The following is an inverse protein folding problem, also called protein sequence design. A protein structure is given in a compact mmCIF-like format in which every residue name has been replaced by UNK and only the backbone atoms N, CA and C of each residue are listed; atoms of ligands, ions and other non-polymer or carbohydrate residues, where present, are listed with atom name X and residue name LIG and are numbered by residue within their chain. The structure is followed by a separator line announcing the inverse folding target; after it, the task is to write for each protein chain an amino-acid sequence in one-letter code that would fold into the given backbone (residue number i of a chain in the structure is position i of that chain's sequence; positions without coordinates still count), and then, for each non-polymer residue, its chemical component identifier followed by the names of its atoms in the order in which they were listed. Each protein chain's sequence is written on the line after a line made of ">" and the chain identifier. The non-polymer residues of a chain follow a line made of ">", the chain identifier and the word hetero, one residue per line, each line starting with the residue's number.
data_IF_141742820324
#
_entry.id   IF_141742820324
#
_cell.length_a   1.000
_cell.length_b   1.000
_cell.length_c   1.000
_cell.angle_alpha   90.00
_cell.angle_beta   90.00
_cell.angle_gamma   90.00
#
_symmetry.space_group_name_H-M   'P 1'
#
loop_
_entity.id
_entity.type
_entity.pdbx_description
1 polymer ?
#
# COMPACT_ATOMS: atom_id res chain seq x y z
N UNK A 1 -11.93 -15.87 -5.85
CA UNK A 1 -12.01 -15.90 -4.38
C UNK A 1 -12.42 -14.54 -4.06
N UNK A 2 -13.37 -14.30 -3.19
CA UNK A 2 -13.86 -13.26 -2.76
C UNK A 2 -12.68 -12.73 -2.33
N UNK A 3 -12.10 -11.45 -2.62
CA UNK A 3 -10.96 -10.69 -1.64
C UNK A 3 -11.58 -10.31 -0.20
N UNK A 4 -10.50 -11.19 0.75
CA UNK A 4 -10.55 -10.69 2.05
C UNK A 4 -11.35 -9.58 2.45
N UNK A 5 -12.57 -9.40 3.05
CA UNK A 5 -13.08 -8.35 3.47
C UNK A 5 -12.36 -7.25 3.79
N UNK A 6 -12.84 -5.63 3.18
CA UNK A 6 -12.06 -4.48 3.38
C UNK A 6 -11.88 -5.01 5.48
N UNK A 7 -10.48 -4.79 6.29
CA UNK A 7 -10.32 -4.60 7.14
C UNK A 7 -11.65 -3.72 8.17
N UNK A 8 -12.70 -4.70 8.97
CA UNK A 8 -13.44 -4.14 10.00
C UNK A 8 -12.79 -2.91 10.55
N UNK A 9 -13.10 -2.16 10.23
CA UNK A 9 -12.27 -0.73 11.18
C UNK A 9 -13.46 -1.00 12.37
N UNK A 10 -13.19 -1.40 13.39
CA UNK A 10 -13.82 -1.85 15.06
C UNK A 10 -13.92 -0.68 15.37
N UNK A 11 -14.85 0.05 15.54
CA UNK A 11 -15.61 1.10 16.41
C UNK A 11 -15.56 0.68 17.44
N UNK A 12 -15.69 -0.55 18.02
CA UNK A 12 -15.52 -1.17 19.38
C UNK A 12 -14.30 -0.58 19.53
N UNK A 13 -13.85 0.37 20.59
CA UNK A 13 -12.92 0.48 21.00
C UNK A 13 -11.49 -0.29 21.81
N UNK A 14 -11.39 -1.32 20.66
CA UNK A 14 -10.59 -2.32 21.06
C UNK A 14 -9.37 -1.66 20.26
N UNK A 15 -8.51 -0.88 20.95
CA UNK A 15 -7.22 -0.57 21.36
C UNK A 15 -6.49 -1.41 20.69
N UNK A 16 -5.40 -0.86 19.41
CA UNK A 16 -4.56 -1.69 18.54
C UNK A 16 -3.62 -2.73 19.64
N UNK A 17 -3.50 -3.82 19.19
CA UNK A 17 -3.11 -4.76 20.47
C UNK A 17 -0.85 -4.72 19.89
N UNK A 18 -0.68 -3.45 20.73
CA UNK A 18 0.31 -2.81 20.60
C UNK A 18 0.36 -1.63 21.51
N UNK A 19 -1.09 -0.89 22.07
CA UNK A 19 -0.67 0.07 23.28
C UNK A 19 0.71 0.31 23.67
N UNK A 20 1.90 0.31 23.53
CA UNK A 20 2.47 0.48 24.34
C UNK A 20 2.18 2.02 25.23
N UNK A 21 1.95 1.93 26.31
CA UNK A 21 1.16 2.87 27.02
C UNK A 21 1.97 4.31 26.57
N UNK A 22 1.26 5.35 26.64
CA UNK A 22 1.99 6.21 26.01
C UNK A 22 3.11 6.66 27.42
N UNK A 23 4.11 7.19 26.81
CA UNK A 23 4.30 7.89 28.12
C UNK A 23 4.07 9.10 28.09
N UNK A 24 4.50 9.75 29.55
CA UNK A 24 3.89 11.08 29.59
C UNK A 24 3.91 12.39 28.95
N UNK A 25 4.80 11.78 28.14
CA UNK A 25 5.56 13.11 27.66
C UNK A 25 6.06 12.95 26.25
N UNK A 26 4.57 12.20 25.52
CA UNK A 26 4.61 11.87 24.38
C UNK A 26 5.25 12.77 22.82
N UNK A 27 4.44 13.67 22.99
CA UNK A 27 4.75 15.44 22.33
C UNK A 27 6.25 15.19 22.25
N UNK A 28 6.87 15.70 23.32
CA UNK A 28 8.42 15.72 23.54
C UNK A 28 9.06 14.77 22.80
N UNK A 29 8.99 13.64 23.30
CA UNK A 29 9.33 12.39 22.21
C UNK A 29 8.77 12.21 20.92
N UNK A 30 7.93 12.63 20.34
CA UNK A 30 7.80 12.90 19.06
C UNK A 30 8.71 14.21 18.36
N UNK A 31 8.84 14.95 18.91
CA UNK A 31 9.46 16.32 18.35
C UNK A 31 10.67 16.36 18.53
N UNK A 32 11.42 15.22 19.92
CA UNK A 32 12.82 14.74 19.43
C UNK A 32 13.28 13.96 17.65
N UNK A 33 12.19 13.11 17.95
CA UNK A 33 12.73 12.31 16.86
C UNK A 33 12.39 12.81 15.27
N UNK A 34 10.88 13.42 15.00
CA UNK A 34 11.28 14.54 14.12
C UNK A 34 12.52 15.30 13.14
N UNK A 35 12.94 15.78 14.91
CA UNK A 35 14.27 16.45 14.68
C UNK A 35 15.68 15.36 14.35
N UNK A 36 14.99 14.20 14.62
CA UNK A 36 16.99 13.43 14.34
C UNK A 36 16.75 12.99 12.97
N UNK A 37 17.90 12.31 12.60
CA UNK A 37 18.37 11.67 11.07
C UNK A 37 18.05 10.89 11.54
N UNK A 38 17.01 9.90 10.25
CA UNK A 38 16.96 8.61 10.17
C UNK A 38 17.78 7.64 10.30
N UNK A 39 19.19 7.76 9.80
CA UNK A 39 20.26 7.33 10.10
C UNK A 39 20.79 7.20 11.26
N UNK A 40 20.78 7.96 12.19
CA UNK A 40 20.97 8.24 13.47
C UNK A 40 20.22 8.03 14.67
N UNK A 41 18.81 7.26 14.12
CA UNK A 41 18.07 6.82 14.91
C UNK A 41 18.49 5.20 15.65
N UNK A 42 19.36 4.69 14.90
CA UNK A 42 19.77 3.33 15.30
C UNK A 42 18.88 2.08 15.04
N UNK A 43 17.95 2.07 14.21
CA UNK A 43 16.85 1.33 13.81
C UNK A 43 17.64 0.00 13.44
N UNK A 44 17.21 -1.22 13.50
CA UNK A 44 17.37 -2.61 13.53
C UNK A 44 16.57 -3.39 13.39
N UNK A 45 16.04 -4.40 12.41
CA UNK A 45 14.82 -5.86 12.22
C UNK A 45 15.07 -6.19 13.54
N UNK A 46 16.31 -6.82 13.88
CA UNK A 46 16.29 -7.80 15.21
C UNK A 46 15.48 -6.93 16.84
N UNK A 47 14.71 -8.20 17.10
CA UNK A 47 13.86 -7.56 18.81
C UNK A 47 12.59 -7.32 17.74
N UNK A 48 12.26 -6.87 16.58
CA UNK A 48 10.94 -5.65 16.40
C UNK A 48 10.19 -7.02 15.67
N UNK A 49 8.77 -6.56 15.56
CA UNK A 49 7.86 -7.45 14.89
C UNK A 49 8.40 -7.31 13.32
N UNK A 50 8.93 -6.84 12.52
CA UNK A 50 9.43 -7.49 11.46
C UNK A 50 10.44 -8.27 11.53
N UNK A 51 11.09 -8.64 12.55
CA UNK A 51 12.16 -10.02 12.84
C UNK A 51 11.46 -11.01 12.82
N UNK A 52 10.11 -10.89 13.44
CA UNK A 52 9.24 -11.88 13.66
C UNK A 52 8.36 -12.38 12.37
N UNK A 53 8.40 -11.31 11.32
CA UNK A 53 7.28 -11.05 10.21
C UNK A 53 8.45 -12.05 9.17
N UNK A 54 9.48 -11.33 9.16
CA UNK A 54 10.78 -12.22 8.20
C UNK A 54 10.98 -13.20 8.50
N UNK A 55 10.88 -13.75 10.06
CA UNK A 55 11.03 -15.45 10.04
C UNK A 55 9.94 -16.24 9.55
N UNK A 56 8.66 -15.52 10.26
CA UNK A 56 7.58 -16.13 9.40
C UNK A 56 7.80 -16.77 7.92
N UNK A 57 7.68 -15.51 6.97
CA UNK A 57 8.48 -15.84 5.68
C UNK A 57 9.41 -16.59 5.04
N UNK A 58 10.81 -16.51 5.98
CA UNK A 58 11.46 -17.92 5.97
C UNK A 58 11.03 -19.51 6.26
N UNK A 59 10.07 -19.33 6.83
CA UNK A 59 9.29 -20.57 7.57
C UNK A 59 8.03 -21.07 6.65
N UNK A 60 7.67 -20.08 5.66
CA UNK A 60 6.57 -20.24 5.02
C UNK A 60 7.30 -20.54 3.44
N UNK A 61 8.39 -20.10 2.92
CA UNK A 61 9.19 -20.61 1.94
C UNK A 61 10.29 -21.76 2.06
N UNK A 62 10.35 -22.39 3.28
CA UNK A 62 10.97 -23.57 4.16
C UNK A 62 9.94 -24.79 3.94
N UNK A 63 8.51 -24.03 3.88
CA UNK A 63 7.19 -25.27 4.06
C UNK A 63 7.36 -25.48 2.66
N UNK A 64 7.75 -24.68 1.66
CA UNK A 64 7.63 -24.79 0.19
C UNK A 64 9.25 -25.39 -0.42
N UNK A 65 9.54 -26.03 0.83
CA UNK A 65 11.11 -26.90 0.00
C UNK A 65 12.26 -26.14 0.06
N UNK A 66 11.90 -24.30 -0.45
CA UNK A 66 13.07 -23.20 -0.78
C UNK A 66 13.99 -23.45 0.17
N UNK A 67 14.91 -23.62 -0.23
CA UNK A 67 16.41 -23.42 0.45
C UNK A 67 17.11 -21.47 0.58
N UNK A 68 16.29 -20.57 -0.67
CA UNK A 68 16.69 -19.95 -0.69
C UNK A 68 15.94 -18.57 0.32
N UNK A 69 16.74 -17.88 0.90
CA UNK A 69 16.08 -16.74 1.85
C UNK A 69 16.80 -15.51 1.82
N UNK A 70 15.79 -15.18 0.70
CA UNK A 70 16.17 -13.42 0.47
C UNK A 70 16.44 -12.41 1.78
N UNK A 71 17.68 -12.14 1.72
CA UNK A 71 17.84 -10.83 2.55
C UNK A 71 17.17 -9.68 2.88
N UNK A 72 17.10 -9.21 3.94
CA UNK A 72 16.34 -7.93 4.06
C UNK A 72 16.39 -7.06 5.34
N UNK A 73 16.66 -5.55 4.57
CA UNK A 73 17.02 -4.43 5.23
C UNK A 73 15.80 -3.04 5.42
N UNK A 74 16.16 -2.92 6.30
CA UNK A 74 15.26 -1.25 6.32
C UNK A 74 15.90 -0.55 5.35
N UNK A 75 14.55 -0.17 4.18
CA UNK A 75 14.24 1.07 3.80
C UNK A 75 13.41 2.28 3.62
N UNK A 76 13.41 3.17 2.96
CA UNK A 76 12.20 4.05 3.09
C UNK A 76 10.86 3.69 2.68
N UNK A 77 10.57 2.31 1.73
CA UNK A 77 9.54 2.15 1.44
C UNK A 77 9.30 0.21 1.63
N UNK A 78 8.54 -0.43 0.76
CA UNK A 78 8.89 -1.45 0.73
C UNK A 78 9.30 -1.85 -0.68
N UNK A 79 9.89 -2.60 -1.10
CA UNK A 79 10.31 -2.77 -2.46
C UNK A 79 11.81 -3.96 -2.66
N UNK A 80 12.00 -4.47 -3.51
CA UNK A 80 13.12 -5.30 -4.32
C UNK A 80 14.01 -4.86 -5.37
N UNK A 81 14.83 -4.16 -4.61
CA UNK A 81 15.60 -3.23 -5.98
C UNK A 81 15.89 -4.05 -7.12
N UNK A 82 15.83 -3.35 -8.87
CA UNK A 82 15.62 -4.09 -9.96
C UNK A 82 16.62 -5.01 -10.08
N UNK A 83 16.53 -6.18 -10.07
CA UNK A 83 18.21 -7.09 -10.66
C UNK A 83 18.65 -7.29 -9.27
N UNK A 84 17.95 -6.96 -7.92
CA UNK A 84 18.70 -7.42 -6.91
C UNK A 84 17.68 -8.32 -6.04
N UNK A 85 18.70 -9.29 -5.25
CA UNK A 85 17.62 -10.51 -4.64
C UNK A 85 17.38 -10.30 -3.63
N UNK A 86 17.40 -8.77 -2.75
CA UNK A 86 16.77 -8.22 -1.19
C UNK A 86 15.59 -7.70 -0.92
N UNK A 87 15.42 -7.47 -0.13
CA UNK A 87 14.10 -7.20 0.44
C UNK A 87 14.00 -5.68 1.00
N UNK A 88 13.76 -4.51 0.62
CA UNK A 88 13.38 -3.34 1.14
C UNK A 88 11.99 -3.51 2.21
N UNK A 89 12.17 -2.84 3.35
CA UNK A 89 10.87 -3.13 4.21
C UNK A 89 11.26 -1.40 4.72
N UNK A 90 10.17 -0.98 5.32
CA UNK A 90 9.84 0.40 5.67
C UNK A 90 10.62 0.90 7.14
N UNK A 91 10.96 1.36 7.26
CA UNK A 91 12.21 1.83 8.40
C UNK A 91 11.40 2.20 9.98
N UNK A 92 9.76 2.70 9.08
CA UNK A 92 8.89 2.88 10.44
C UNK A 92 8.23 1.68 11.11
N UNK A 93 8.21 0.39 10.32
CA UNK A 93 7.99 -1.05 11.16
C UNK A 93 8.68 -1.29 12.50
N UNK A 94 10.14 -0.91 11.99
CA UNK A 94 11.21 -1.25 13.20
C UNK A 94 10.79 -0.81 14.92
N UNK A 95 10.03 0.64 14.95
CA UNK A 95 9.96 1.22 15.90
C UNK A 95 8.39 1.32 16.26
N UNK A 96 8.12 1.14 16.86
CA UNK A 96 6.46 1.45 17.62
C UNK A 96 6.24 2.85 17.72
N UNK A 97 7.23 3.76 17.72
CA UNK A 97 6.90 5.12 18.37
C UNK A 97 7.13 5.69 16.76
N UNK A 98 7.74 4.71 15.69
CA UNK A 98 7.95 5.78 14.43
C UNK A 98 6.26 4.93 13.51
N UNK A 99 6.20 3.70 13.82
CA UNK A 99 4.76 3.29 13.91
C UNK A 99 3.75 4.38 13.44
N UNK A 100 3.75 4.98 14.40
CA UNK A 100 2.34 5.87 15.50
C UNK A 100 2.83 7.26 14.66
N UNK A 101 3.95 7.50 14.30
CA UNK A 101 4.35 9.26 13.77
C UNK A 101 3.92 8.73 12.75
N UNK A 102 4.09 7.58 11.37
CA UNK A 102 3.57 7.31 10.92
C UNK A 102 2.23 7.46 10.33
N UNK A 103 1.75 6.78 11.72
CA UNK A 103 0.02 6.71 11.77
C UNK A 103 -0.72 8.05 11.34
N UNK A 104 -0.01 8.81 12.09
CA UNK A 104 -0.40 10.17 12.55
C UNK A 104 -0.24 11.14 11.05
N UNK A 105 1.07 11.17 10.16
CA UNK A 105 0.79 11.48 8.57
C UNK A 105 0.25 10.96 7.74
N UNK A 106 0.45 9.37 7.61
CA UNK A 106 -0.33 8.81 6.57
C UNK A 106 -1.95 8.32 6.88
N UNK A 107 -1.54 7.91 8.10
CA UNK A 107 -3.20 7.52 8.48
C UNK A 107 -3.40 6.03 8.31
N UNK A 108 -2.48 5.98 8.06
CA UNK A 108 -2.63 3.86 7.70
C UNK A 108 -1.23 3.34 7.69
N UNK A 109 -0.48 2.90 8.59
CA UNK A 109 0.78 1.74 8.84
C UNK A 109 0.05 0.41 8.80
N UNK A 110 0.55 -0.63 8.18
CA UNK A 110 0.06 -1.80 8.03
C UNK A 110 0.00 -2.82 8.74
N UNK A 111 -0.93 -3.33 8.87
CA UNK A 111 -1.34 -4.38 10.18
C UNK A 111 0.10 -5.66 9.92
N UNK A 112 0.22 -6.45 10.27
CA UNK A 112 0.69 -7.61 10.54
C UNK A 112 0.45 -8.86 9.59
N UNK A 113 -0.93 -8.61 9.12
CA UNK A 113 -1.60 -9.65 7.69
C UNK A 113 -0.96 -8.47 6.27
N UNK A 114 -0.94 -7.03 6.25
CA UNK A 114 -0.38 -6.76 5.49
C UNK A 114 0.97 -6.26 5.10
N UNK A 115 2.06 -6.60 6.05
CA UNK A 115 3.01 -6.61 5.97
C UNK A 115 3.69 -7.60 4.88
N UNK A 116 2.95 -9.13 5.83
CA UNK A 116 2.74 -9.86 5.63
C UNK A 116 2.49 -10.45 3.70
N UNK A 117 1.45 -9.60 3.70
CA UNK A 117 1.26 -9.67 1.86
C UNK A 117 2.31 -8.77 1.46
N UNK A 118 2.88 -7.91 1.97
CA UNK A 118 4.33 -6.96 0.94
C UNK A 118 5.17 -8.13 0.82
N UNK A 119 5.54 -8.28 2.27
CA UNK A 119 7.04 -9.52 2.14
C UNK A 119 6.74 -10.63 1.25
N UNK A 120 5.86 -11.16 1.27
CA UNK A 120 5.53 -12.41 0.15
C UNK A 120 5.51 -12.19 -1.27
N UNK A 121 4.95 -10.52 -1.51
CA UNK A 121 5.11 -10.06 -3.30
C UNK A 121 6.67 -9.66 -3.40
N UNK A 122 7.24 -8.54 -2.35
CA UNK A 122 8.66 -9.00 -2.58
C UNK A 122 9.66 -9.92 -2.71
N UNK A 123 9.25 -10.89 -2.18
CA UNK A 123 9.72 -12.16 -1.82
C UNK A 123 9.84 -12.59 -3.61
N UNK A 124 8.49 -12.40 -3.87
CA UNK A 124 8.77 -12.84 -5.90
C UNK A 124 9.67 -12.11 -6.51
N UNK A 125 9.59 -10.92 -6.09
CA UNK A 125 10.76 -10.25 -6.90
C UNK A 125 12.32 -10.82 -6.72
N UNK A 126 12.12 -10.56 -5.51
CA UNK A 126 13.66 -11.59 -4.73
C UNK A 126 14.16 -12.58 -5.75
N UNK A 127 13.30 -13.70 -5.89
CA UNK A 127 13.19 -14.87 -6.69
C UNK A 127 13.47 -15.03 -7.86
N UNK A 128 12.69 -13.97 -8.42
CA UNK A 128 12.59 -13.84 -10.04
C UNK A 128 13.85 -13.00 -10.46
N UNK A 129 14.39 -12.20 -9.45
CA UNK A 129 15.86 -12.25 -9.88
C UNK A 129 16.94 -12.77 -9.36
N UNK A 130 17.41 -13.27 -8.19
CA UNK A 130 17.85 -14.39 -7.62
C UNK A 130 18.06 -15.28 -8.59
N UNK A 131 17.62 -16.10 -9.55
CA UNK A 131 17.58 -16.80 -10.77
C UNK A 131 17.25 -16.66 -11.90
N UNK A 132 16.91 -15.13 -12.26
CA UNK A 132 16.41 -14.91 -13.38
C UNK A 132 15.51 -15.26 -14.27
N UNK A 133 14.79 -15.11 -13.89
CA UNK A 133 13.35 -16.42 -14.30
C UNK A 133 12.95 -15.20 -15.43
N UNK A 134 13.25 -14.17 -15.44
CA UNK A 134 12.54 -12.59 -16.47
C UNK A 134 13.34 -13.51 -17.67
N UNK A 135 14.49 -14.29 -17.43
CA UNK A 135 15.28 -14.02 -18.93
C UNK A 135 14.70 -15.60 -19.79
N UNK A 136 14.01 -16.26 -19.17
CA UNK A 136 13.40 -17.90 -19.65
C UNK A 136 12.58 -16.60 -20.71
N UNK A 137 12.62 -17.66 -21.75
CA UNK A 137 11.23 -17.37 -23.29
C UNK A 137 10.41 -18.17 -22.47
N UNK A 138 10.00 -18.99 -21.38
CA UNK A 138 8.75 -19.68 -21.11
C UNK A 138 7.98 -18.70 -19.91
N UNK A 139 9.26 -17.60 -19.35
CA UNK A 139 8.62 -17.08 -18.51
C UNK A 139 7.96 -15.81 -19.16
N UNK A 140 8.69 -15.08 -20.45
CA UNK A 140 8.09 -14.29 -20.83
C UNK A 140 6.83 -14.89 -21.95
N UNK A 141 6.71 -15.54 -21.97
CA UNK A 141 5.39 -16.23 -22.57
C UNK A 141 4.47 -16.22 -21.64
N UNK A 142 4.39 -16.29 -20.40
CA UNK A 142 3.50 -16.42 -19.45
C UNK A 142 2.91 -15.16 -18.89
N UNK A 143 4.11 -14.50 -18.39
CA UNK A 143 4.29 -12.77 -18.15
C UNK A 143 3.69 -11.89 -18.83
N UNK A 144 4.88 -11.73 -20.31
CA UNK A 144 5.10 -11.13 -20.99
C UNK A 144 6.26 -10.44 -20.83
N UNK A 145 6.49 -9.41 -22.27
CA UNK A 145 8.08 -9.01 -21.92
C UNK A 145 8.45 -8.02 -21.01
N UNK A 146 9.43 -8.54 -20.03
CA UNK A 146 9.88 -8.18 -19.15
C UNK A 146 10.68 -6.48 -19.22
N UNK A 147 10.87 -6.30 -20.54
CA UNK A 147 11.79 -5.14 -21.14
C UNK A 147 10.39 -4.06 -21.17
N UNK A 148 9.05 -4.27 -21.29
CA UNK A 148 8.07 -3.85 -20.75
C UNK A 148 8.44 -2.03 -20.31
N UNK A 149 8.26 -1.23 -20.89
CA UNK A 149 8.04 0.01 -19.97
C UNK A 149 7.36 0.20 -18.21
N UNK A 150 8.03 0.00 -17.25
CA UNK A 150 7.36 0.07 -16.53
C UNK A 150 6.59 1.31 -15.57
N UNK A 151 5.37 1.51 -15.55
CA UNK A 151 4.58 2.81 -15.60
C UNK A 151 4.02 2.82 -13.94
N UNK A 152 3.96 3.91 -13.45
CA UNK A 152 3.39 4.10 -12.03
C UNK A 152 2.08 3.90 -12.28
N UNK A 153 1.24 4.28 -13.18
CA UNK A 153 0.03 4.59 -13.85
C UNK A 153 -0.22 3.44 -14.71
N UNK A 154 -1.41 2.60 -14.55
CA UNK A 154 -1.97 1.71 -15.48
C UNK A 154 -3.62 1.52 -15.26
N UNK A 155 -4.23 1.42 -16.56
CA UNK A 155 -5.56 1.01 -16.83
C UNK A 155 -5.73 -0.74 -16.32
N UNK A 156 -5.94 -0.95 -15.37
CA UNK A 156 -6.38 -2.18 -14.98
C UNK A 156 -7.86 -2.30 -15.24
N UNK A 157 -8.27 -3.87 -15.61
CA UNK A 157 -9.23 -4.38 -15.82
C UNK A 157 -9.74 -5.13 -14.91
N UNK A 158 -10.85 -4.76 -13.89
CA UNK A 158 -11.11 -5.60 -12.78
C UNK A 158 -12.20 -6.59 -12.94
N UNK A 159 -12.65 -6.99 -14.27
CA UNK A 159 -13.10 -7.99 -14.69
C UNK A 159 -12.13 -9.59 -15.23
N UNK A 160 -10.81 -9.08 -15.56
CA UNK A 160 -10.01 -9.84 -15.81
C UNK A 160 -9.65 -11.02 -15.12
N UNK A 161 -8.79 -12.47 -15.86
CA UNK A 161 -9.31 -13.68 -15.05
C UNK A 161 -7.90 -13.97 -14.99
N UNK A 162 -6.86 -13.34 -15.79
CA UNK A 162 -5.44 -13.68 -16.60
C UNK A 162 -4.53 -13.43 -15.25
N UNK A 163 -4.64 -12.44 -14.17
CA UNK A 163 -4.55 -11.90 -13.31
C UNK A 163 -5.12 -12.72 -11.98
N UNK A 164 -3.90 -12.69 -11.05
CA UNK A 164 -3.51 -12.89 -9.50
C UNK A 164 -4.54 -12.20 -9.08
N UNK A 165 -5.38 -12.12 -7.75
CA UNK A 165 -5.35 -11.12 -7.04
C UNK A 165 -4.63 -10.81 -5.40
N UNK A 166 -3.65 -10.34 -5.45
CA UNK A 166 -3.20 -10.49 -3.71
C UNK A 166 -2.55 -9.15 -3.44
N UNK A 167 -2.41 -7.77 -3.98
CA UNK A 167 -1.83 -6.96 -3.46
C UNK A 167 -3.52 -5.56 -4.21
N UNK A 168 -4.05 -4.99 -3.88
CA UNK A 168 -4.92 -3.91 -4.09
C UNK A 168 -4.74 -3.05 -5.09
N UNK A 169 -6.47 -2.90 -6.39
CA UNK A 169 -5.61 -2.21 -7.17
C UNK A 169 -5.53 -3.37 -8.64
N UNK A 170 -5.92 -4.04 -8.16
CA UNK A 170 -5.56 -5.30 -9.44
C UNK A 170 -4.11 -4.99 -10.04
N UNK A 171 -2.85 -4.76 -9.06
CA UNK A 171 -1.58 -4.47 -9.26
C UNK A 171 -0.92 -5.41 -9.87
N UNK A 172 -1.29 -6.67 -10.08
CA UNK A 172 -0.42 -8.05 -11.28
C UNK A 172 -0.70 -7.34 -12.54
N UNK A 173 -1.51 -6.42 -12.91
CA UNK A 173 -1.66 -5.72 -14.38
C UNK A 173 -0.54 -4.70 -14.67
N UNK A 174 0.10 -4.02 -13.50
CA UNK A 174 0.87 -3.03 -13.87
C UNK A 174 2.11 -3.54 -14.99
N UNK A 175 2.48 -4.41 -14.41
CA UNK A 175 4.10 -4.87 -14.96
C UNK A 175 3.90 -6.41 -14.98
N UNK A 176 4.79 -7.25 -16.25
CA UNK A 176 4.93 -8.65 -16.38
C UNK A 176 5.61 -9.36 -14.98
N UNK A 177 6.66 -7.92 -14.31
CA UNK A 177 7.47 -8.31 -12.84
C UNK A 177 5.92 -8.44 -11.46
N UNK A 178 5.58 -7.45 -11.70
CA UNK A 178 4.41 -7.46 -10.77
C UNK A 178 3.39 -8.12 -10.75
N UNK A 179 3.31 -8.55 -12.01
CA UNK A 179 2.33 -10.26 -12.33
C UNK A 179 2.77 -11.32 -11.98
N UNK A 180 4.24 -11.68 -12.26
CA UNK A 180 4.94 -12.90 -11.55
C UNK A 180 4.87 -12.91 -9.55
N UNK A 181 5.48 -11.45 -9.84
CA UNK A 181 5.92 -11.43 -8.16
C UNK A 181 3.93 -11.46 -7.25
N UNK A 182 3.12 -11.01 -7.48
CA UNK A 182 1.46 -11.09 -7.22
C UNK A 182 1.37 -12.75 -7.42
N UNK A 183 1.57 -13.45 -8.42
CA UNK A 183 1.74 -15.08 -8.73
C UNK A 183 2.47 -15.95 -7.74
N UNK A 184 3.35 -15.30 -7.41
CA UNK A 184 4.21 -16.29 -6.30
C UNK A 184 3.49 -15.79 -4.98
N UNK A 185 3.01 -14.28 -4.42
CA UNK A 185 2.96 -14.27 -3.32
C UNK A 185 1.26 -15.33 -3.17
N UNK A 186 0.47 -15.07 -4.21
CA UNK A 186 -0.97 -16.32 -3.56
C UNK A 186 -0.08 -17.60 -3.81
N UNK A 187 0.90 -18.09 -4.60
CA UNK A 187 1.33 -19.13 -4.80
C UNK A 187 1.81 -19.84 -2.88
N UNK A 188 2.66 -18.97 -2.35
CA UNK A 188 3.25 -19.23 -1.28
C UNK A 188 2.44 -18.88 -0.06
N UNK A 189 0.94 -18.34 0.33
CA UNK A 189 0.03 -18.20 1.03
C UNK A 189 0.12 -19.27 1.68
N UNK A 190 0.10 -19.67 2.69
CA UNK A 190 -0.46 -20.83 3.38
C UNK A 190 -2.01 -20.49 3.88
N UNK A 191 -2.01 -22.32 3.56
CA UNK A 191 -3.42 -22.50 3.84
C UNK A 191 -4.49 -22.04 2.63
N UNK A 192 -4.05 -21.59 1.52
CA UNK A 192 -4.67 -20.93 0.28
C UNK A 192 -4.76 -22.23 -0.60
N UNK A 193 -5.93 -22.72 -1.00
CA UNK A 193 -6.33 -24.01 -1.95
C UNK A 193 -6.17 -22.91 -3.43
N UNK A 194 -5.17 -22.33 -4.44
CA UNK A 194 -4.93 -21.55 -5.29
C UNK A 194 -5.95 -22.47 -6.37
N UNK A 195 -5.10 -23.71 -6.40
CA UNK A 195 -5.99 -24.80 -7.48
C UNK A 195 -8.03 -24.73 -7.50
N UNK A 196 -8.20 -24.64 -6.47
CA UNK A 196 -9.47 -24.36 -6.22
C UNK A 196 -10.33 -22.74 -6.59
N UNK A 197 -9.36 -21.80 -5.96
CA UNK A 197 -10.00 -20.39 -6.09
C UNK A 197 -9.34 -20.30 -7.01
N UNK A 198 -8.81 -20.20 -8.23
CA UNK A 198 -8.58 -20.19 -9.37
C UNK A 198 -8.84 -20.88 -10.63
N UNK A 199 -9.58 -21.94 -10.36
CA UNK A 199 -10.84 -22.55 -11.34
C UNK A 199 -11.35 -22.07 -12.00
N UNK A 200 -11.22 -22.57 -13.42
CA UNK A 200 -11.07 -21.67 -14.56
C UNK A 200 -10.69 -19.94 -14.96
N UNK A 201 -9.69 -19.55 -14.26
CA UNK A 201 -8.87 -18.67 -14.49
C UNK A 201 -7.79 -18.83 -15.40
N UNK A 202 -7.45 -18.10 -16.42
CA UNK A 202 -6.31 -17.91 -16.65
C UNK A 202 -5.06 -17.74 -16.09
N UNK A 203 -4.97 -17.08 -14.72
CA UNK A 203 -3.75 -16.97 -13.89
C UNK A 203 -3.77 -18.31 -13.37
N UNK A 204 -4.53 -19.33 -12.98
CA UNK A 204 -4.78 -20.68 -12.36
C UNK A 204 -2.92 -21.55 -13.58
N UNK A 205 -3.21 -21.20 -14.57
CA UNK A 205 -1.75 -21.85 -16.10
C UNK A 205 -0.59 -20.68 -15.04
N UNK A 206 -0.38 -19.60 -14.38
CA UNK A 206 0.21 -19.02 -14.20
C UNK A 206 0.64 -19.65 -12.58
N UNK A 207 -0.21 -19.78 -11.92
CA UNK A 207 0.11 -20.50 -10.52
C UNK A 207 0.78 -21.83 -10.46
N UNK A 208 0.54 -22.89 -11.65
CA UNK A 208 1.15 -23.95 -11.66
C UNK A 208 2.34 -23.68 -12.44
N UNK A 209 2.75 -22.65 -13.31
CA UNK A 209 3.53 -22.51 -13.62
C UNK A 209 4.95 -22.04 -12.53
N UNK A 210 4.80 -21.13 -11.30
CA UNK A 210 5.44 -21.10 -10.54
C UNK A 210 5.31 -22.20 -9.91
N UNK A 211 4.89 -23.25 -9.72
CA UNK A 211 4.44 -24.10 -8.29
C UNK A 211 6.17 -24.60 -9.05
N UNK A 212 6.00 -25.22 -10.53
CA UNK A 212 6.93 -25.90 -11.35
C UNK A 212 8.35 -25.43 -11.61
N UNK A 213 8.49 -24.09 -11.43
CA UNK A 213 9.41 -23.09 -11.49
C UNK A 213 10.33 -23.21 -9.70
N UNK A 214 9.13 -23.22 -8.56
CA UNK A 214 9.77 -22.83 -7.35
C UNK A 214 10.42 -24.49 -7.48
N UNK A 215 9.61 -25.62 -7.66
CA UNK A 215 9.82 -27.02 -7.61
C UNK A 215 11.49 -27.06 -8.24
N UNK A 216 11.72 -26.52 -9.27
CA UNK A 216 13.24 -26.79 -10.13
C UNK A 216 14.23 -25.91 -9.48
N UNK A 217 14.01 -25.30 -8.59
CA UNK A 217 15.19 -24.19 -7.88
C UNK A 217 14.96 -24.16 -6.62
N UNK A 218 14.14 -25.16 -6.21
CA UNK A 218 14.02 -25.73 -4.55
C UNK A 218 15.48 -25.50 -3.74
N UNK A 219 16.40 -26.35 -4.26
CA UNK A 219 17.48 -26.21 -2.95
C UNK A 219 18.80 -25.88 -4.14
N UNK A 220 18.74 -24.77 -5.24
CA UNK A 220 19.41 -24.59 -6.17
C UNK A 220 20.01 -23.33 -5.17
N UNK A 221 21.24 -22.77 -5.81
CA UNK A 221 21.74 -21.72 -5.02
C UNK A 221 21.56 -20.71 -6.26
N UNK A 222 21.40 -19.16 -6.17
CA UNK A 222 20.99 -17.85 -6.66
C UNK A 222 22.18 -17.86 -7.64
N UNK A 223 21.85 -17.71 -8.97
CA UNK A 223 22.36 -17.30 -9.82
C UNK A 223 23.05 -15.41 -9.82
N UNK A 224 22.10 -15.09 -9.09
CA UNK A 224 22.66 -13.54 -9.03
C UNK A 224 23.01 -13.82 -7.45
N UNK A 225 24.47 -13.42 -7.03
CA UNK A 225 24.47 -12.94 -5.65
C UNK A 225 23.98 -12.11 -5.30
N UNK A 226 23.85 -11.83 -3.96
CA UNK A 226 23.46 -11.35 -2.65
C UNK A 226 24.45 -9.61 -2.96
N UNK A 227 23.94 -8.86 -3.22
CA UNK A 227 24.74 -7.51 -3.63
C UNK A 227 25.86 -6.76 -2.25
N UNK A 228 26.63 -6.15 -2.67
CA UNK A 228 27.16 -5.66 -1.07
C UNK A 228 27.35 -4.64 -0.66
N UNK A 229 25.72 -3.67 -1.26
CA UNK A 229 25.35 -2.74 -0.58
C UNK A 229 23.64 -3.00 -0.72
N UNK A 230 23.21 -1.87 0.14
CA UNK A 230 22.23 -2.07 0.29
C UNK A 230 21.47 -1.16 -0.92
N UNK A 231 20.47 -0.75 -1.47
CA UNK A 231 19.56 0.22 -2.09
C UNK A 231 18.85 1.25 -0.57
N UNK A 232 18.96 2.56 -1.23
CA UNK A 232 18.48 3.31 -0.20
C UNK A 232 18.54 3.16 1.89
N UNK A 233 19.40 2.31 1.70
CA UNK A 233 19.54 2.02 3.40
C UNK A 233 19.23 3.13 4.10
N UNK A 234 18.58 2.72 5.34
CA UNK A 234 18.16 3.60 6.39
C UNK A 234 19.61 4.28 6.97
N UNK A 235 20.95 3.76 7.15
CA UNK A 235 22.07 4.16 7.31
C UNK A 235 22.46 5.04 6.18
N UNK A 236 21.75 5.30 5.13
CA UNK A 236 22.62 6.41 3.95
C UNK A 236 20.99 7.55 3.99
N UNK A 237 20.24 7.48 4.83
CA UNK A 237 19.23 8.42 5.12
C UNK A 237 19.45 9.89 5.89
N UNK A 238 20.35 10.69 5.91
CA UNK A 238 21.21 11.69 5.89
C UNK A 238 20.16 13.06 6.73
N UNK A 239 18.39 12.94 5.90
CA UNK A 239 17.55 14.02 5.97
C UNK A 239 17.06 13.40 7.62
N UNK A 240 16.54 14.55 8.21
CA UNK A 240 15.50 14.35 9.48
C UNK A 240 14.61 13.38 9.00
N UNK A 241 13.68 12.73 9.89
CA UNK A 241 12.38 12.03 10.25
C UNK A 241 11.04 13.18 9.82
N UNK A 242 11.38 14.43 10.08
CA UNK A 242 10.33 15.54 9.81
C UNK A 242 10.98 16.00 8.38
N UNK A 243 11.95 16.20 7.75
CA UNK A 243 11.81 16.34 6.17
C UNK A 243 11.72 14.96 5.16
N UNK A 244 11.44 14.04 5.69
CA UNK A 244 11.27 12.34 5.09
C UNK A 244 9.34 12.84 4.67
N UNK A 245 8.58 13.06 5.60
CA UNK A 245 7.19 13.20 5.84
C UNK A 245 6.59 14.93 4.86
N UNK A 246 7.48 15.77 4.69
CA UNK A 246 7.51 17.34 3.99
C UNK A 246 7.92 16.80 2.45
N UNK A 247 8.54 15.95 2.37
CA UNK A 247 8.84 15.49 0.88
C UNK A 247 7.59 14.69 0.21
N UNK A 248 6.84 14.05 0.55
CA UNK A 248 5.72 13.72 -0.16
C UNK A 248 5.18 14.08 -1.06
N UNK A 249 4.29 13.54 -2.18
CA UNK A 249 3.67 13.90 -3.32
C UNK A 249 2.76 14.75 -2.90
N UNK A 250 2.10 16.19 -3.07
CA UNK A 250 0.80 16.86 -3.12
C UNK A 250 -0.09 16.62 -4.34
N UNK A 251 -1.55 16.17 -3.63
CA UNK A 251 -1.91 16.01 -4.70
C UNK A 251 -2.30 17.53 -5.60
N UNK A 252 -1.68 18.43 -6.78
CA UNK A 252 -2.27 18.70 -7.69
C UNK A 252 -3.91 19.25 -8.30
N UNK A 253 -3.97 19.50 -7.23
CA UNK A 253 -5.71 20.34 -7.24
C UNK A 253 -5.56 22.13 -7.65
N UNK A 254 -6.02 22.38 -9.00
CA UNK A 254 -5.71 23.35 -9.44
C UNK A 254 -6.52 24.17 -9.29
N UNK A 255 -8.18 23.51 -9.44
CA UNK A 255 -9.37 24.95 -8.87
C UNK A 255 -10.04 24.16 -7.69
N UNK A 256 -9.74 24.38 -6.32
CA UNK A 256 -10.99 24.15 -4.88
C UNK A 256 -11.84 24.29 -5.47
N UNK A 257 -12.87 24.68 -5.65
CA UNK A 257 -14.44 24.76 -6.24
C UNK A 257 -14.64 23.63 -6.91
N UNK A 258 -14.22 23.02 -7.82
CA UNK A 258 -14.66 21.75 -8.62
C UNK A 258 -15.48 20.65 -8.19
N UNK A 259 -15.58 20.56 -7.04
CA UNK A 259 -15.40 19.93 -5.89
C UNK A 259 -17.14 20.50 -5.39
N UNK A 260 -17.26 21.85 -5.26
CA UNK A 260 -18.80 22.54 -4.34
C UNK A 260 -20.11 21.75 -4.37
N UNK A 261 -20.30 21.64 -6.22
CA UNK A 261 -21.40 20.95 -6.16
C UNK A 261 -21.52 19.73 -5.91
N UNK A 262 -21.19 18.71 -5.54
CA UNK A 262 -20.74 17.40 -4.75
C UNK A 262 -21.08 17.77 -3.52
N UNK A 263 -19.70 18.29 -3.09
CA UNK A 263 -20.00 18.07 -1.55
C UNK A 263 -21.68 18.74 -0.75
N UNK A 264 -22.05 19.72 -1.90
CA UNK A 264 -23.39 19.95 -1.33
C UNK A 264 -24.26 19.01 -1.54
N UNK A 265 -24.39 18.34 -2.50
CA UNK A 265 -25.20 17.25 -2.03
C UNK A 265 -25.34 16.28 -1.22
N UNK A 266 -23.81 16.10 -1.03
CA UNK A 266 -23.81 15.12 0.54
C UNK A 266 -23.92 15.80 1.49
N UNK A 267 -23.39 17.24 1.61
CA UNK A 267 -23.69 17.72 3.01
C UNK A 267 -24.45 19.01 2.80
N UNK A 268 -25.23 19.51 4.00
CA UNK A 268 -26.36 20.46 3.47
C UNK A 268 -25.67 22.08 4.18
N UNK A 269 -26.17 23.03 4.14
CA UNK A 269 -25.96 23.96 4.24
C UNK A 269 -26.13 24.63 5.99
N UNK A 270 -25.71 25.32 6.77
CA UNK A 270 -25.65 25.75 8.34
C UNK A 270 -27.08 25.95 8.03
N UNK A 271 -28.01 27.13 7.16
CA UNK A 271 -29.41 27.13 7.59
C UNK A 271 -30.08 26.27 7.57
N UNK A 272 -29.72 25.16 6.98
CA UNK A 272 -30.51 23.78 6.82
C UNK A 272 -30.88 22.89 8.09
N UNK A 273 -29.71 22.80 8.88
CA UNK A 273 -28.94 21.90 9.71
C UNK A 273 -28.33 22.92 10.96
N UNK A 274 -28.61 24.20 11.33
CA UNK A 274 -28.23 24.87 12.30
C UNK A 274 -27.77 24.25 13.48
N UNK A 275 -28.27 23.19 13.87
CA UNK A 275 -27.50 22.71 15.00
C UNK A 275 -26.88 20.82 15.20
N UNK A 276 -26.74 20.87 13.45
CA UNK A 276 -26.10 19.92 12.83
C UNK A 276 -24.38 20.02 13.55
N UNK A 277 -23.79 18.93 13.80
CA UNK A 277 -22.18 18.31 13.27
C UNK A 277 -21.66 19.39 12.29
N UNK A 278 -20.90 19.93 12.27
CA UNK A 278 -19.91 20.56 11.02
C UNK A 278 -19.58 19.62 10.11
N UNK A 279 -19.47 19.82 8.77
CA UNK A 279 -18.70 18.51 7.63
C UNK A 279 -17.37 18.05 8.06
N UNK A 280 -16.83 19.28 8.32
CA UNK A 280 -15.51 19.25 8.63
C UNK A 280 -14.79 18.30 9.87
N UNK A 281 -16.05 18.48 10.93
CA UNK A 281 -15.51 17.49 12.11
C UNK A 281 -16.23 16.10 11.57
N UNK A 282 -17.01 16.01 10.97
CA UNK A 282 -17.93 14.71 10.66
C UNK A 282 -16.54 14.18 9.90
N UNK A 283 -15.84 14.61 8.98
CA UNK A 283 -14.56 14.00 8.02
C UNK A 283 -13.37 13.69 9.22
N UNK A 284 -13.48 14.78 9.73
CA UNK A 284 -12.34 14.60 11.00
C UNK A 284 -12.53 13.26 12.19
N UNK A 285 -13.43 13.37 12.45
CA UNK A 285 -13.87 11.75 13.12
C UNK A 285 -13.96 10.94 12.32
N UNK A 286 -14.37 10.88 11.20
CA UNK A 286 -14.64 9.48 10.52
C UNK A 286 -12.94 9.36 9.04
N UNK A 287 -12.22 10.71 9.44
CA UNK A 287 -10.88 10.21 8.48
C UNK A 287 -10.18 9.11 8.31
N UNK A 288 -9.49 8.31 9.45
CA UNK A 288 -9.37 7.07 8.85
C UNK A 288 -10.21 6.14 8.76
N UNK A 289 -11.45 5.40 8.70
CA UNK A 289 -12.23 4.54 7.85
C UNK A 289 -12.41 5.59 6.41
N UNK A 290 -12.62 7.02 6.12
CA UNK A 290 -12.42 7.68 4.78
C UNK A 290 -11.26 7.15 4.21
N UNK A 291 -10.29 7.52 4.91
CA UNK A 291 -8.76 7.31 3.90
C UNK A 291 -8.56 5.39 3.85
N UNK A 292 -8.61 4.91 4.85
CA UNK A 292 -8.62 3.20 4.37
C UNK A 292 -9.32 2.47 3.71
N UNK A 293 -10.68 2.79 3.10
CA UNK A 293 -11.61 2.51 2.47
C UNK A 293 -11.51 3.06 0.70
N UNK A 294 -11.13 4.10 0.67
CA UNK A 294 -10.42 4.90 -0.51
C UNK A 294 -8.99 4.22 -0.69
N UNK A 295 -8.26 4.12 -0.08
CA UNK A 295 -6.81 3.56 -0.80
C UNK A 295 -6.85 2.14 -1.18
N UNK A 296 -8.10 1.13 -0.02
CA UNK A 296 -8.31 0.04 -0.62
C UNK A 296 -8.72 -0.17 -1.61
N UNK A 297 -9.99 0.61 -1.94
CA UNK A 297 -10.68 -0.04 -3.37
C UNK A 297 -10.23 0.78 -4.53
N UNK A 298 -8.96 1.95 -4.41
CA UNK A 298 -8.39 2.19 -5.70
C UNK A 298 -7.15 1.85 -5.40
N UNK A 299 -6.56 1.18 -4.75
CA UNK A 299 -4.53 1.07 -4.57
C UNK A 299 -4.04 1.81 -5.21
N UNK A 300 -4.87 3.35 -4.42
CA UNK A 300 -3.82 4.45 -4.68
C UNK A 300 -3.08 4.43 -2.83
N UNK A 301 -1.80 5.29 -2.64
CA UNK A 301 -1.43 4.92 -1.67
C UNK A 301 -2.02 5.99 -0.33
N UNK A 302 -2.14 5.36 1.19
CA UNK A 302 -2.71 6.24 1.99
C UNK A 302 -2.26 7.66 2.19
N UNK A 303 -1.08 7.94 1.69
CA UNK A 303 -0.89 9.28 1.87
C UNK A 303 -1.61 10.18 1.02
N UNK A 304 -1.29 9.66 -0.10
CA UNK A 304 -2.12 10.21 -1.21
C UNK A 304 -3.79 10.41 -1.13
N UNK A 305 -4.36 9.35 -0.70
CA UNK A 305 -6.01 10.19 -0.16
C UNK A 305 -6.13 10.48 0.59
N UNK A 306 -4.79 10.49 2.07
CA UNK A 306 -5.20 11.00 3.33
C UNK A 306 -5.54 12.85 2.74
N UNK A 307 -4.37 13.18 1.61
CA UNK A 307 -4.07 14.73 1.38
C UNK A 307 -5.30 15.00 0.78
N UNK A 308 -6.12 14.35 -0.16
CA UNK A 308 -7.35 14.82 -0.63
C UNK A 308 -8.79 14.60 0.77
N UNK A 309 -8.47 13.76 1.38
CA UNK A 309 -9.57 13.97 2.56
C UNK A 309 -9.31 15.39 3.43
N UNK A 310 -8.07 15.47 3.42
CA UNK A 310 -8.21 17.00 3.91
C UNK A 310 -7.98 18.40 3.25
N UNK A 311 -8.09 17.89 2.10
CA UNK A 311 -8.77 18.92 1.25
C UNK A 311 -9.94 19.23 1.09
N UNK A 312 -10.91 17.89 1.48
CA UNK A 312 -11.88 18.02 1.24
C UNK A 312 -12.91 18.54 2.12
N UNK A 313 -12.13 18.30 3.58
CA UNK A 313 -11.88 18.60 4.98
C UNK A 313 -12.28 20.53 4.88
N UNK A 314 -10.92 20.96 4.55
CA UNK A 314 -11.15 22.18 4.45
C UNK A 314 -11.69 23.13 3.85
N UNK A 315 -12.19 22.40 2.40
CA UNK A 315 -13.30 22.89 1.68
C UNK A 315 -14.86 22.95 1.91
N UNK A 316 -14.88 21.82 3.17
CA UNK A 316 -15.92 22.04 3.93
C UNK A 316 -16.69 22.89 4.55
N UNK A 317 -15.38 23.32 5.70
CA UNK A 317 -15.15 23.99 6.55
C UNK A 317 -15.20 25.44 6.13
N UNK A 318 -14.84 25.91 4.43
CA UNK A 318 -14.69 26.94 3.70
C UNK A 318 -16.30 27.81 3.40
N UNK A 319 -16.90 26.11 3.49
CA UNK A 319 -18.46 26.37 2.47
C UNK A 319 -19.54 25.77 3.62
N UNK A 320 -19.05 26.16 4.98
CA UNK A 320 -19.99 26.19 6.28
C UNK A 320 -20.93 25.31 6.14
N UNK A 321 -20.63 23.89 5.90
CA UNK A 321 -21.33 22.94 5.55
C UNK A 321 -21.38 22.17 6.60
N UNK A 322 -22.62 21.12 6.97
CA UNK A 322 -23.30 20.75 8.25
C UNK A 322 -23.51 19.17 7.51
N UNK A 323 -23.20 17.75 8.69
CA UNK A 323 -23.90 17.13 8.91
C UNK A 323 -25.77 17.14 8.59
N UNK A 324 -26.33 16.78 7.92
CA UNK A 324 -27.94 17.18 7.42
C UNK A 324 -28.53 15.66 7.07
N UNK A 325 -27.99 14.43 7.10
CA UNK A 325 -28.78 13.49 7.71
C UNK A 325 -27.95 12.36 8.17
N UNK A 326 -28.37 10.89 8.11
CA UNK A 326 -27.78 10.08 8.88
C UNK A 326 -26.20 9.94 8.44
N UNK A 327 -25.21 9.89 9.71
CA UNK A 327 -23.91 9.51 9.26
C UNK A 327 -23.16 8.56 8.48
N UNK A 328 -24.19 7.42 9.11
CA UNK A 328 -23.66 5.98 8.07
C UNK A 328 -24.14 6.51 6.17
N UNK A 329 -25.02 6.95 6.16
CA UNK A 329 -25.33 7.90 4.69
C UNK A 329 -24.69 8.47 4.33
N UNK A 330 -24.07 9.38 4.83
CA UNK A 330 -23.22 10.49 4.52
C UNK A 330 -21.40 10.10 4.47
N UNK A 331 -21.53 9.15 5.50
CA UNK A 331 -20.02 8.74 5.54
C UNK A 331 -20.19 7.44 3.70
N UNK A 332 -21.22 6.70 3.29
CA UNK A 332 -20.62 6.30 2.29
C UNK A 332 -20.68 6.89 1.04
N UNK A 333 -21.62 8.06 1.01
CA UNK A 333 -21.64 8.66 -0.18
C UNK A 333 -20.53 9.46 -0.21
N UNK A 334 -19.55 9.99 1.05
CA UNK A 334 -18.42 10.13 0.85
C UNK A 334 -17.73 9.46 0.35
N UNK A 335 -17.32 8.49 0.75
CA UNK A 335 -16.44 7.48 0.58
C UNK A 335 -16.35 7.09 -1.04
N UNK A 336 -18.07 6.75 -1.74
CA UNK A 336 -17.96 6.60 -2.61
C UNK A 336 -17.30 7.92 -3.45
N UNK A 337 -17.83 9.06 -3.58
CA UNK A 337 -17.73 10.49 -4.18
C UNK A 337 -15.92 10.08 -3.97
N UNK A 338 -15.01 10.04 -2.97
CA UNK A 338 -14.11 9.88 -3.04
C UNK A 338 -13.35 9.11 -3.64
N UNK A 339 -14.05 7.74 -3.81
CA UNK A 339 -13.32 6.42 -4.41
C UNK A 339 -13.31 6.83 -6.03
N UNK A 340 -14.34 7.76 -6.42
CA UNK A 340 -14.76 7.98 -7.84
C UNK A 340 -13.62 9.10 -8.20
N UNK A 341 -13.42 9.88 -7.27
CA UNK A 341 -11.90 11.25 -8.00
C UNK A 341 -11.14 10.18 -7.93
N UNK A 342 -10.66 9.68 -7.00
CA UNK A 342 -9.29 9.60 -6.58
C UNK A 342 -8.95 8.09 -7.67
N UNK A 343 -10.22 7.57 -8.32
CA UNK A 343 -9.94 6.71 -9.65
C UNK A 343 -9.43 7.30 -10.35
N UNK A 344 -10.38 8.22 -10.97
CA UNK A 344 -9.87 9.62 -12.15
C UNK A 344 -8.67 10.22 -12.00
N UNK A 345 -8.40 10.52 -10.48
CA UNK A 345 -7.09 10.56 -10.40
C UNK A 345 -5.94 9.82 -11.14
N UNK A 346 -5.86 8.61 -10.46
CA UNK A 346 -4.90 7.73 -11.64
C UNK A 346 -5.18 7.55 -12.97
N UNK A 347 -6.14 8.22 -13.50
CA UNK A 347 -5.97 7.88 -14.82
C UNK A 347 -5.44 9.18 -15.56
N UNK A 348 -5.64 10.57 -14.91
CA UNK A 348 -5.24 11.71 -15.59
C UNK A 348 -4.11 12.42 -14.82
N UNK A 349 -3.46 12.26 -13.97
CA UNK A 349 -2.52 13.05 -12.91
C UNK A 349 -2.94 14.15 -12.55
N UNK A 350 -4.26 14.14 -12.64
CA UNK A 350 -4.66 15.74 -12.65
C UNK A 350 -6.08 15.66 -11.78
N UNK A 351 -6.32 16.42 -10.89
CA UNK A 351 -7.57 16.56 -10.10
C UNK A 351 -8.08 18.12 -10.64
N UNK A 352 -8.23 18.35 -12.05
CA UNK A 352 -8.66 19.07 -12.81
C UNK A 352 -10.28 18.95 -13.94
N UNK A 353 -10.77 19.80 -13.77
CA UNK A 353 -12.41 19.72 -14.35
C UNK A 353 -12.39 20.07 -16.04
N UNK A 354 -10.95 19.94 -16.68
CA UNK A 354 -10.15 19.99 -17.90
C UNK A 354 -10.95 19.04 -18.83
N UNK A 355 -11.96 18.74 -19.36
CA UNK A 355 -12.01 18.26 -20.48
C UNK A 355 -10.94 17.84 -21.35
N UNK A 356 -10.21 16.46 -21.27
CA UNK A 356 -9.31 16.75 -22.43
C UNK A 356 -9.32 16.80 -23.69
N UNK A 357 -9.21 18.14 -24.12
CA UNK A 357 -9.74 18.70 -25.35
C UNK A 357 -8.50 17.76 -26.24
N UNK A 358 -8.93 17.05 -27.05
CA UNK A 358 -8.85 16.75 -28.22
C UNK A 358 -7.62 17.16 -28.83
N UNK A 359 -6.08 16.95 -28.73
CA UNK A 359 -5.18 16.74 -29.80
C UNK A 359 -4.91 15.62 -30.50
N UNK A 360 -5.73 16.10 -31.97
CA UNK A 360 -5.57 15.34 -32.91
C UNK A 360 -4.18 15.15 -33.75
#
# INVERSE_FOLDING_TARGET
>A
MPLAPPPSVDNSGSEPSGSASLSPNWEGERHALLSQRISDIGLEIRGTLLEKLVNQLYEELAAKGLAFRPPVYLSDQWGCPDGTPIIGVPFYLADARLSRIEEDYSQAVESEAESMRYLRHEAGHAFNYAYRFYDRASWRKMFGPYSRPYRDRYRADPFSREFVRHILGWYAQKHPDEDFSETFAVWLTPGLDWKQDYEGWGALKKLEYVDKLMKAVATKVPVVPEPSEDDLPVSAMQYTLAEHYEHEKSIPIRDPRIFDGDLKTIFVTESQAPEGMSAADFIALHRREIVTRIAYWTGESASVVRQFVEFLSDRVASLNLRLGGLEASTLIELTAFGTAVIMNYRHTDAIDGTDGGDDS
#
